data_IF_893745370552
#
_entry.id   IF_893745370552
#
_cell.length_a   1.000
_cell.length_b   1.000
_cell.length_c   1.000
_cell.angle_alpha   90.00
_cell.angle_beta   90.00
_cell.angle_gamma   90.00
#
_symmetry.space_group_name_H-M   'P 1'
#
loop_
_entity.id
_entity.type
_entity.pdbx_description
1 polymer ?
#
# COMPACT_ATOMS: atom_id res chain seq x y z
N UNK A 1 -1.80 10.69 23.16
CA UNK A 1 -1.99 9.60 23.61
C UNK A 1 -1.70 9.16 22.39
N UNK A 2 -1.02 7.89 22.59
CA UNK A 2 -0.86 6.96 21.09
C UNK A 2 -1.61 6.08 20.69
N UNK A 3 -1.98 6.59 20.06
CA UNK A 3 -3.30 5.67 18.94
C UNK A 3 -2.72 3.92 19.39
N UNK A 4 -3.07 2.96 19.40
CA UNK A 4 -2.88 1.87 19.02
C UNK A 4 -3.13 1.35 17.86
N UNK A 5 -2.14 0.57 17.53
CA UNK A 5 -2.10 -0.15 16.06
C UNK A 5 -3.96 -0.89 15.66
N UNK A 6 -4.07 -1.51 16.59
CA UNK A 6 -5.73 -2.36 16.73
C UNK A 6 -6.57 -1.04 16.46
N UNK A 7 -6.42 0.01 16.79
CA UNK A 7 -7.45 0.88 17.00
C UNK A 7 -7.32 1.39 15.52
N UNK A 8 -6.16 1.72 15.10
CA UNK A 8 -5.58 2.77 14.13
C UNK A 8 -6.44 1.53 12.51
N UNK A 9 -5.85 0.39 12.52
CA UNK A 9 -6.29 -0.39 11.38
C UNK A 9 -7.81 -0.54 11.80
N UNK A 10 -8.40 -0.32 12.61
CA UNK A 10 -9.91 -0.88 12.61
C UNK A 10 -10.75 0.33 12.18
N UNK A 11 -10.30 1.42 11.77
CA UNK A 11 -10.97 2.27 11.17
C UNK A 11 -11.24 2.26 9.60
N UNK A 12 -10.10 1.27 9.14
CA UNK A 12 -10.47 0.73 7.91
C UNK A 12 -11.61 0.27 6.91
N UNK A 13 -12.01 0.37 6.50
CA UNK A 13 -13.55 -0.24 5.22
C UNK A 13 -12.62 -1.72 5.09
N UNK A 14 -13.43 -2.61 4.37
CA UNK A 14 -12.80 -4.06 3.67
C UNK A 14 -12.06 -4.12 2.67
N UNK A 15 -12.60 -2.85 1.74
CA UNK A 15 -11.50 -2.87 0.77
C UNK A 15 -9.95 -2.44 0.99
N UNK A 16 -9.70 -1.27 1.99
CA UNK A 16 -8.59 -0.69 2.45
C UNK A 16 -7.88 -1.81 3.15
N UNK A 17 -8.78 -2.18 4.69
CA UNK A 17 -8.04 -3.39 4.91
C UNK A 17 -7.43 -4.83 3.92
N UNK A 18 -8.33 -5.45 3.09
CA UNK A 18 -7.80 -6.31 2.49
C UNK A 18 -6.68 -6.09 1.58
N UNK A 19 -6.68 -4.85 1.13
CA UNK A 19 -5.19 -4.06 0.45
C UNK A 19 -4.40 -4.24 1.14
N UNK A 20 -4.17 -4.35 2.79
CA UNK A 20 -3.05 -3.71 3.36
C UNK A 20 -2.93 -5.51 3.72
N UNK A 21 -3.31 -6.19 4.29
CA UNK A 21 -3.45 -7.65 3.80
C UNK A 21 -2.48 -8.33 2.59
N UNK A 22 -3.17 -7.72 1.34
CA UNK A 22 -2.29 -8.04 0.22
C UNK A 22 -0.72 -7.74 0.00
N UNK A 23 -1.02 -6.43 0.46
CA UNK A 23 0.61 -5.50 0.89
C UNK A 23 1.42 -6.11 1.31
N UNK A 24 0.82 -6.95 3.14
CA UNK A 24 1.82 -7.68 3.47
C UNK A 24 2.27 -8.65 2.94
N UNK A 25 1.47 -9.18 2.14
CA UNK A 25 1.85 -10.67 1.35
C UNK A 25 3.02 -10.42 0.62
N UNK A 26 2.93 -9.32 -0.57
CA UNK A 26 3.70 -8.95 -1.54
C UNK A 26 5.05 -7.91 -0.77
N UNK A 27 5.28 -7.48 0.14
CA UNK A 27 6.15 -7.41 0.62
C UNK A 27 7.18 -8.42 1.11
N UNK A 28 6.31 -9.40 1.86
CA UNK A 28 6.95 -10.45 2.21
C UNK A 28 7.58 -11.10 0.71
N UNK A 29 6.75 -11.74 0.23
CA UNK A 29 7.44 -11.87 -1.41
C UNK A 29 8.71 -11.00 -2.06
N UNK A 30 8.72 -9.70 -1.70
CA UNK A 30 9.70 -9.28 -2.53
C UNK A 30 10.66 -9.22 -1.36
N UNK A 31 11.13 -9.71 -0.44
CA UNK A 31 11.82 -9.33 0.63
C UNK A 31 12.18 -8.14 0.95
N UNK A 32 10.94 -7.65 1.47
CA UNK A 32 11.53 -5.96 1.55
C UNK A 32 11.24 -5.95 3.13
N UNK A 33 11.82 -4.81 3.62
CA UNK A 33 12.20 -5.06 5.14
C UNK A 33 10.75 -4.67 5.97
N UNK A 34 9.92 -3.83 5.64
CA UNK A 34 9.06 -2.75 5.92
C UNK A 34 7.76 -3.18 4.62
N UNK A 35 6.81 -3.30 5.54
CA UNK A 35 5.07 -2.86 4.35
C UNK A 35 5.23 -1.57 4.00
N UNK A 36 6.11 -1.12 3.02
CA UNK A 36 5.56 0.60 2.33
C UNK A 36 3.97 1.10 2.00
N UNK A 37 3.84 2.36 1.93
CA UNK A 37 2.74 2.64 1.52
C UNK A 37 2.46 2.20 -0.35
N UNK A 38 3.74 2.22 -0.49
CA UNK A 38 3.55 2.15 -2.44
C UNK A 38 3.23 0.26 -2.69
N UNK A 39 3.27 -0.40 -1.35
CA UNK A 39 3.19 -1.73 -1.20
C UNK A 39 0.93 -1.96 -1.48
N UNK A 40 0.69 -1.17 -0.69
CA UNK A 40 -0.25 -0.90 -0.21
C UNK A 40 -1.46 -0.06 -1.41
N UNK A 41 -0.92 1.17 -2.08
CA UNK A 41 -1.14 1.77 -3.28
C UNK A 41 -1.28 0.93 -4.54
N UNK A 42 -0.55 0.33 -4.75
CA UNK A 42 0.03 -1.34 -6.00
C UNK A 42 -1.08 -2.23 -5.46
N UNK A 43 -1.74 -2.39 -4.66
CA UNK A 43 -2.41 -3.70 -4.35
C UNK A 43 -3.63 -3.11 -4.59
N UNK A 44 -4.29 -1.78 -3.69
CA UNK A 44 -5.32 -0.83 -3.95
C UNK A 44 -5.35 -1.05 -5.63
N UNK A 45 -4.62 -0.65 -6.43
CA UNK A 45 -4.35 -0.41 -7.91
C UNK A 45 -4.82 -1.89 -8.54
N UNK A 46 -4.26 -2.66 -8.40
CA UNK A 46 -4.88 -3.72 -9.26
C UNK A 46 -6.05 -4.55 -8.29
N UNK A 47 -6.86 -4.05 -7.52
CA UNK A 47 -8.47 -4.61 -7.40
C UNK A 47 -9.13 -3.75 -8.21
N UNK A 48 -10.25 -4.52 -8.70
CA UNK A 48 -11.22 -4.27 -9.29
C UNK A 48 -12.43 -3.23 -8.73
N UNK A 49 -12.74 -1.93 -8.94
CA UNK A 49 -13.22 -0.98 -9.00
C UNK A 49 -13.35 -0.29 -7.28
N UNK A 50 -12.85 0.58 -7.46
CA UNK A 50 -12.33 1.18 -5.85
C UNK A 50 -12.21 2.32 -6.31
N UNK A 51 -12.25 3.08 -5.67
CA UNK A 51 -12.29 4.72 -5.53
C UNK A 51 -11.13 5.56 -5.93
N UNK A 52 -9.86 5.04 -5.69
CA UNK A 52 -8.34 4.97 -6.03
C UNK A 52 -8.24 4.81 -7.65
N UNK A 53 -9.50 3.94 -8.58
CA UNK A 53 -9.71 3.80 -9.66
C UNK A 53 -10.33 5.15 -10.34
N UNK A 54 -11.30 5.11 -9.47
CA UNK A 54 -12.68 6.15 -9.52
C UNK A 54 -11.80 7.75 -9.72
N UNK A 55 -11.09 7.82 -9.02
CA UNK A 55 -10.58 9.59 -8.69
C UNK A 55 -9.66 9.45 -9.88
N UNK A 56 -8.67 8.27 -10.11
CA UNK A 56 -7.58 8.11 -11.44
C UNK A 56 -8.37 8.20 -12.79
N UNK A 57 -9.33 7.86 -12.73
CA UNK A 57 -10.53 8.33 -13.91
C UNK A 57 -10.87 9.41 -14.41
N UNK A 58 -11.62 9.90 -12.87
CA UNK A 58 -12.44 11.58 -13.06
C UNK A 58 -11.39 12.03 -13.36
N UNK A 59 -10.42 12.35 -12.70
CA UNK A 59 -9.06 13.32 -13.43
C UNK A 59 -8.06 12.95 -14.64
N UNK A 60 -8.40 11.76 -15.75
CA UNK A 60 -8.03 11.80 -16.64
C UNK A 60 -6.45 11.96 -16.28
N UNK A 61 -5.92 10.54 -15.28
CA UNK A 61 -4.38 10.84 -14.38
C UNK A 61 -4.29 9.57 -15.87
N UNK A 62 -2.66 10.04 -16.53
CA UNK A 62 -2.18 9.04 -17.51
C UNK A 62 -1.77 7.99 -16.57
N UNK A 63 -2.75 6.67 -16.89
CA UNK A 63 -2.56 5.27 -16.45
C UNK A 63 -1.28 4.80 -16.65
N UNK A 64 -0.37 4.81 -18.13
CA UNK A 64 0.51 4.02 -18.44
C UNK A 64 1.81 4.62 -17.21
N UNK A 65 1.65 6.20 -17.36
CA UNK A 65 2.40 7.15 -15.97
C UNK A 65 2.05 6.52 -15.28
N UNK A 66 1.09 6.47 -14.60
CA UNK A 66 0.60 5.98 -12.96
C UNK A 66 1.05 4.73 -13.03
N UNK A 67 1.11 3.94 -13.95
CA UNK A 67 1.51 2.56 -13.90
C UNK A 67 3.02 2.23 -13.57
N UNK A 68 3.50 3.01 -14.50
CA UNK A 68 5.50 2.97 -14.18
C UNK A 68 5.76 3.48 -13.11
N UNK A 69 4.82 4.49 -12.41
CA UNK A 69 5.47 5.45 -11.40
C UNK A 69 5.46 4.22 -10.20
N UNK A 70 4.25 3.53 -9.96
CA UNK A 70 4.04 2.18 -9.25
C UNK A 70 5.00 1.33 -9.15
N UNK A 71 5.66 0.67 -10.43
CA UNK A 71 6.57 -0.02 -10.78
C UNK A 71 8.26 0.35 -9.95
N UNK A 72 8.60 1.93 -10.45
CA UNK A 72 9.59 2.43 -10.53
C UNK A 72 9.81 2.60 -8.97
N UNK A 73 9.05 2.82 -7.89
CA UNK A 73 8.49 3.16 -6.44
C UNK A 73 9.11 1.83 -5.81
N UNK A 74 8.35 0.52 -6.17
CA UNK A 74 8.50 -0.56 -5.66
C UNK A 74 9.80 -1.17 -6.28
N UNK A 75 10.35 -0.91 -7.37
CA UNK A 75 11.61 -0.99 -7.39
C UNK A 75 12.86 -0.21 -6.84
N UNK A 76 12.94 0.57 -6.01
CA UNK A 76 13.82 1.04 -5.54
C UNK A 76 13.29 0.47 -3.66
N UNK A 77 12.64 -0.28 -3.44
CA UNK A 77 12.49 -0.92 -1.98
C UNK A 77 14.23 -1.88 -1.93
N UNK A 78 14.75 -1.64 -0.44
CA UNK A 78 15.45 -2.54 0.11
C UNK A 78 15.39 -3.94 0.04
N UNK A 79 15.92 -4.58 -1.01
CA UNK A 79 15.58 -5.98 -1.21
C UNK A 79 16.50 -6.87 -0.03
N UNK A 80 16.56 -8.17 0.24
CA UNK A 80 17.05 -9.54 0.82
C UNK A 80 17.02 -9.70 2.09
N UNK A 81 15.75 -9.10 2.86
CA UNK A 81 15.09 -9.30 4.09
C UNK A 81 15.00 -11.00 4.29
N UNK A 82 15.03 -11.67 5.48
CA UNK A 82 14.47 -12.76 5.59
C UNK A 82 12.76 -12.64 6.34
N UNK A 83 12.72 -11.43 6.90
CA UNK A 83 11.03 -11.25 7.37
C UNK A 83 10.98 -9.57 7.49
N UNK A 84 9.41 -9.58 7.46
CA UNK A 84 9.12 -8.43 7.35
C UNK A 84 9.42 -7.16 9.11
N UNK A 85 9.85 -6.35 9.14
CA UNK A 85 10.56 -5.70 10.89
C UNK A 85 8.83 -5.14 10.85
N UNK A 86 8.24 -4.11 9.92
CA UNK A 86 6.72 -3.65 10.46
C UNK A 86 6.20 -2.47 9.18
N UNK A 87 5.42 -2.01 9.60
CA UNK A 87 4.78 -1.15 8.68
C UNK A 87 5.54 0.21 8.78
N UNK A 88 5.59 0.98 7.55
CA UNK A 88 6.37 2.26 7.56
C UNK A 88 5.60 3.23 8.08
N UNK A 89 6.23 4.20 8.73
CA UNK A 89 5.25 5.50 9.18
C UNK A 89 4.17 6.26 8.11
N UNK A 90 4.52 6.02 7.30
CA UNK A 90 3.37 6.73 5.41
C UNK A 90 2.07 5.68 6.42
N UNK A 91 1.66 4.53 6.28
CA UNK A 91 1.04 3.85 6.62
C UNK A 91 0.12 4.37 7.85
N UNK A 92 0.73 4.54 8.85
CA UNK A 92 0.08 4.91 10.18
C UNK A 92 -0.27 6.05 9.94
N UNK A 93 0.66 7.25 9.29
CA UNK A 93 0.16 8.99 9.08
C UNK A 93 -1.10 8.85 7.86
N UNK A 94 -1.23 7.63 6.96
CA UNK A 94 -2.51 7.86 5.96
C UNK A 94 -3.70 7.36 6.57
N UNK A 95 -3.47 6.89 7.56
CA UNK A 95 -4.66 6.19 8.38
C UNK A 95 -5.51 7.55 9.75
N UNK A 96 -4.08 7.88 9.86
CA UNK A 96 -4.82 8.50 11.17
C UNK A 96 -5.39 10.17 11.11
#
# INVERSE_FOLDING_TARGET
MAITRKNLFGKLDATLFKGIESATTICKLRGNPYVELIHWVNQLWHQEDNDLKHIVRYFAVDVDAFERGLAQALARLPVGATSISDFSYHIELAIE
#
